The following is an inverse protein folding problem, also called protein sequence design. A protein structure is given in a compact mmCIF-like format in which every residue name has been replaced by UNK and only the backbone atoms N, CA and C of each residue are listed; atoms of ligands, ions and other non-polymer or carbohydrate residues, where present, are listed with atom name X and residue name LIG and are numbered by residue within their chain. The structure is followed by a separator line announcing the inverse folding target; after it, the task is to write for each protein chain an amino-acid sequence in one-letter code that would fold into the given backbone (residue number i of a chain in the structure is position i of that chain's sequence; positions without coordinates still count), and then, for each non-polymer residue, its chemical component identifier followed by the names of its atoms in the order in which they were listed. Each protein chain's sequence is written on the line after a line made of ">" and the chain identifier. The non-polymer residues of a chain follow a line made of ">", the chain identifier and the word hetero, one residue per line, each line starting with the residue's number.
data_IF_016242460073
#
_entry.id   IF_016242460073
#
_cell.length_a   1.000
_cell.length_b   1.000
_cell.length_c   1.000
_cell.angle_alpha   90.00
_cell.angle_beta   90.00
_cell.angle_gamma   90.00
#
_symmetry.space_group_name_H-M   'P 1'
#
loop_
_entity.id
_entity.type
_entity.pdbx_description
1 polymer ?
#
# COMPACT_ATOMS: atom_id res chain seq x y z
N UNK A 1 28.08 -24.44 -5.47
CA UNK A 1 27.72 -23.52 -4.38
C UNK A 1 27.46 -24.13 -3.16
N UNK A 2 27.65 -23.58 -2.67
CA UNK A 2 28.26 -23.73 -0.65
C UNK A 2 26.67 -23.95 -0.58
N UNK A 3 26.15 -24.33 0.37
CA UNK A 3 24.60 -24.86 1.11
C UNK A 3 24.63 -23.73 1.98
N UNK A 4 25.15 -22.56 2.25
CA UNK A 4 25.20 -21.07 2.93
C UNK A 4 24.48 -20.09 1.83
N UNK A 5 24.80 -20.39 0.69
CA UNK A 5 24.28 -19.69 -0.64
C UNK A 5 22.88 -19.67 -0.45
N UNK A 6 22.76 -21.06 -0.43
CA UNK A 6 21.16 -21.50 -0.96
C UNK A 6 20.43 -21.10 0.22
N UNK A 7 20.58 -21.26 1.11
CA UNK A 7 19.77 -20.68 2.29
C UNK A 7 19.72 -19.20 3.00
N UNK A 8 20.74 -18.51 2.00
CA UNK A 8 20.66 -16.88 2.29
C UNK A 8 19.68 -16.18 1.01
N UNK A 9 20.02 -16.75 -0.45
CA UNK A 9 19.01 -16.58 -1.27
C UNK A 9 17.50 -16.91 -1.04
N UNK A 10 17.15 -18.39 -0.34
CA UNK A 10 15.74 -18.51 0.06
C UNK A 10 15.36 -17.81 1.12
N UNK A 11 16.08 -16.89 1.87
CA UNK A 11 15.76 -16.18 2.69
C UNK A 11 15.60 -14.97 2.31
N UNK A 12 16.28 -14.42 1.31
CA UNK A 12 15.83 -13.18 0.59
C UNK A 12 14.77 -13.39 -0.41
N UNK A 13 14.73 -14.14 -1.02
CA UNK A 13 13.41 -14.70 -1.95
C UNK A 13 12.24 -14.20 -1.04
N UNK A 14 12.33 -15.13 0.30
CA UNK A 14 11.27 -14.96 1.22
C UNK A 14 11.16 -13.52 1.66
N UNK A 15 12.10 -12.57 1.85
CA UNK A 15 11.86 -11.41 2.58
C UNK A 15 10.91 -10.06 1.12
N UNK A 16 11.35 -10.49 -0.13
CA UNK A 16 10.79 -10.51 -1.04
C UNK A 16 9.44 -10.85 -1.43
N UNK A 17 8.95 -11.71 -0.88
CA UNK A 17 7.53 -12.24 -0.42
C UNK A 17 6.44 -11.49 0.12
N UNK A 18 7.39 -10.83 1.22
CA UNK A 18 7.10 -10.56 1.98
C UNK A 18 6.53 -9.16 2.65
N UNK A 19 7.54 -8.30 1.58
CA UNK A 19 7.52 -7.12 1.80
C UNK A 19 6.16 -6.16 1.15
N UNK A 20 5.58 -5.49 1.80
CA UNK A 20 4.55 -4.41 0.83
C UNK A 20 4.51 -3.73 0.62
N UNK A 21 4.46 -3.20 -0.77
CA UNK A 21 4.39 -2.04 -1.71
C UNK A 21 3.21 -0.75 -1.53
N UNK A 22 3.60 0.42 -0.91
CA UNK A 22 2.59 1.38 -1.41
C UNK A 22 2.18 1.77 -2.70
N UNK A 23 0.72 1.54 -3.21
CA UNK A 23 0.14 1.95 -4.09
C UNK A 23 -1.00 2.96 -4.52
N UNK A 24 -1.34 3.78 -3.68
CA UNK A 24 -2.26 4.42 -3.59
C UNK A 24 -1.87 5.38 -2.12
N UNK A 25 -1.93 6.64 -1.87
CA UNK A 25 -1.89 7.37 -0.84
C UNK A 25 -2.72 8.94 -1.47
N UNK A 26 -3.47 8.88 -0.30
CA UNK A 26 -5.06 10.29 -0.67
C UNK A 26 -4.53 10.85 0.85
N UNK A 27 -5.33 12.02 1.13
CA UNK A 27 -5.51 13.12 1.50
C UNK A 27 -7.06 12.54 2.18
N UNK A 28 -7.84 12.59 1.39
CA UNK A 28 -9.32 12.47 1.16
C UNK A 28 -9.99 10.50 2.04
N UNK A 29 -10.40 10.51 2.86
CA UNK A 29 -10.96 9.74 2.76
C UNK A 29 -11.57 8.88 2.37
N UNK A 30 -12.72 9.76 1.66
CA UNK A 30 -13.67 9.12 0.40
C UNK A 30 -12.79 7.92 -0.06
N UNK A 31 -11.62 9.05 -1.11
CA UNK A 31 -10.90 8.28 -2.10
C UNK A 31 -10.15 7.00 -1.61
N UNK A 32 -9.83 7.18 0.12
CA UNK A 32 -8.97 6.02 0.24
C UNK A 32 -9.85 4.66 0.37
N UNK A 33 -11.41 4.65 1.10
CA UNK A 33 -12.39 4.23 1.78
C UNK A 33 -12.66 3.26 -0.11
N UNK A 34 -12.75 4.25 -1.09
CA UNK A 34 -13.46 3.79 -2.69
C UNK A 34 -12.38 2.76 -2.95
N UNK A 35 -11.37 3.32 -2.99
CA UNK A 35 -9.43 2.70 -3.36
C UNK A 35 -10.02 0.90 -2.58
N UNK A 36 -9.82 1.58 -1.88
CA UNK A 36 -9.54 0.11 -0.15
C UNK A 36 -10.60 -1.07 -0.75
N UNK A 37 -12.23 -0.61 -1.00
CA UNK A 37 -12.81 -1.58 -1.25
C UNK A 37 -12.96 -2.16 -2.66
N UNK A 38 -12.52 -1.34 -3.65
CA UNK A 38 -12.38 -1.86 -5.30
C UNK A 38 -11.26 -2.99 -5.05
N UNK A 39 -10.14 -2.98 -4.42
CA UNK A 39 -9.27 -4.02 -4.17
C UNK A 39 -9.60 -4.72 -3.60
N UNK A 40 -10.24 -4.77 -2.14
CA UNK A 40 -10.59 -5.60 -1.29
C UNK A 40 -11.92 -6.44 -2.33
N UNK A 41 -12.85 -6.09 -3.05
CA UNK A 41 -13.63 -6.71 -3.30
C UNK A 41 -13.68 -7.77 -4.94
N UNK A 42 -12.40 -7.76 -5.74
CA UNK A 42 -11.59 -8.25 -6.30
C UNK A 42 -10.49 -9.06 -6.09
N UNK A 43 -10.47 -9.25 -4.31
CA UNK A 43 -10.04 -10.36 -3.71
C UNK A 43 -8.60 -10.15 -4.13
N UNK A 44 -7.88 -8.63 -3.90
CA UNK A 44 -6.81 -8.60 -3.34
C UNK A 44 -6.50 -8.01 -1.97
N UNK A 45 -5.69 -8.53 -1.35
CA UNK A 45 -5.24 -8.57 0.36
C UNK A 45 -4.62 -6.87 0.11
N UNK A 46 -5.32 -6.01 1.07
CA UNK A 46 -4.74 -4.66 1.47
C UNK A 46 -4.19 -5.22 2.63
N UNK A 47 -3.05 -3.99 3.00
CA UNK A 47 -2.41 -3.15 4.47
C UNK A 47 -2.70 -1.88 4.48
N UNK A 48 -3.06 -0.95 4.99
CA UNK A 48 -3.24 0.24 5.65
C UNK A 48 -2.83 0.78 6.31
N UNK A 49 -2.51 1.68 6.16
CA UNK A 49 -1.54 2.59 7.60
C UNK A 49 -3.06 4.24 7.02
N UNK A 50 -3.00 4.85 8.86
CA UNK A 50 -3.65 5.77 8.76
C UNK A 50 -2.64 7.00 9.71
N UNK A 51 -1.93 7.52 9.19
CA UNK A 51 -0.91 8.91 9.48
C UNK A 51 -1.53 10.12 10.26
N UNK A 52 -1.45 10.37 11.24
CA UNK A 52 -2.28 11.79 11.95
C UNK A 52 -1.36 12.59 12.46
N UNK A 53 -0.94 13.47 12.27
CA UNK A 53 -0.61 14.65 12.93
C UNK A 53 -1.20 16.10 13.37
N UNK A 54 -0.61 16.16 14.21
CA UNK A 54 -1.28 17.10 15.73
C UNK A 54 -0.85 18.51 15.29
N UNK A 55 -1.64 19.28 14.79
CA UNK A 55 -1.02 20.73 15.02
C UNK A 55 -0.64 21.30 13.44
N UNK A 56 0.06 20.53 12.25
CA UNK A 56 0.35 20.95 11.18
C UNK A 56 -0.57 20.14 10.35
N UNK A 57 -1.14 22.02 9.69
CA UNK A 57 -2.11 21.87 8.19
C UNK A 57 -0.91 21.06 6.91
N UNK A 58 -1.84 20.06 6.62
CA UNK A 58 -1.00 19.60 5.37
C UNK A 58 -1.10 20.22 4.35
N UNK A 59 -0.51 21.37 3.53
CA UNK A 59 0.06 21.67 2.59
C UNK A 59 -0.70 20.88 1.32
N UNK A 60 -1.46 19.92 1.46
CA UNK A 60 -1.62 19.04 -0.13
C UNK A 60 -3.11 18.86 0.15
N UNK A 61 -3.55 19.06 1.17
CA UNK A 61 -5.24 18.86 1.77
C UNK A 61 -5.99 19.64 1.00
N UNK A 62 -6.02 20.30 -0.42
CA UNK A 62 -7.10 20.75 -1.15
C UNK A 62 -7.88 19.83 -1.15
N UNK A 63 -9.34 20.18 -0.10
CA UNK A 63 -10.64 19.43 0.09
C UNK A 63 -10.19 17.91 0.62
N UNK A 64 -9.48 17.90 1.43
CA UNK A 64 -8.88 16.77 1.99
C UNK A 64 -9.14 16.50 3.99
N UNK A 65 -8.85 15.70 4.49
CA UNK A 65 -8.02 15.83 5.75
C UNK A 65 -7.10 16.74 6.07
N UNK A 66 -6.86 17.87 7.03
CA UNK A 66 -5.70 18.62 6.68
C UNK A 66 -4.47 18.24 8.13
N UNK A 67 -5.00 17.03 8.91
CA UNK A 67 -4.31 16.72 9.29
C UNK A 67 -3.73 14.82 9.79
N UNK A 68 -4.25 13.93 8.49
CA UNK A 68 -4.21 13.38 8.23
C UNK A 68 -4.08 12.34 6.47
N UNK A 69 -3.18 11.38 6.91
CA UNK A 69 -2.58 10.93 5.15
C UNK A 69 -3.51 9.24 5.49
N UNK A 70 -3.50 8.74 4.47
CA UNK A 70 -4.42 7.33 3.79
C UNK A 70 -3.20 6.59 2.91
N UNK A 71 -2.27 5.52 3.41
CA UNK A 71 -1.72 4.60 2.92
C UNK A 71 -2.44 2.72 2.34
N UNK A 72 -2.21 3.17 0.95
CA UNK A 72 -2.63 1.54 0.82
C UNK A 72 -1.58 0.76 0.53
N UNK A 73 -1.43 -0.23 1.02
CA UNK A 73 -0.13 -0.84 0.80
C UNK A 73 -0.63 -2.58 0.09
N UNK A 74 0.12 -3.35 -0.87
CA UNK A 74 -0.19 -4.46 -1.16
C UNK A 74 1.27 -5.12 -2.00
N UNK A 75 0.84 -6.43 -1.26
CA UNK A 75 2.04 -7.22 -1.89
C UNK A 75 2.22 -7.21 -3.38
N UNK A 76 3.92 -6.85 -3.68
CA UNK A 76 4.53 -6.74 -5.09
C UNK A 76 3.72 -7.94 -6.31
N UNK A 77 3.55 -9.00 -5.88
CA UNK A 77 2.73 -9.92 -6.99
C UNK A 77 1.61 -9.44 -7.58
N UNK A 78 0.99 -8.68 -6.78
CA UNK A 78 -0.51 -8.03 -7.09
C UNK A 78 -0.09 -6.31 -7.42
N UNK A 79 0.37 -5.96 -7.60
CA UNK A 79 0.75 -4.83 -8.07
C UNK A 79 0.20 -4.75 -9.04
N UNK A 80 0.49 -5.19 -10.30
CA UNK A 80 0.19 -4.90 -11.87
C UNK A 80 -1.67 -5.05 -11.45
N UNK A 81 -1.72 -6.34 -10.84
CA UNK A 81 -3.68 -5.90 -11.26
C UNK A 81 -4.19 -5.73 -10.83
N UNK A 82 -3.53 -4.65 -9.27
CA UNK A 82 -4.39 -3.44 -8.53
C UNK A 82 -4.13 -2.57 -9.02
N UNK A 83 -3.34 -1.79 -9.77
CA UNK A 83 -3.02 -0.79 -10.16
C UNK A 83 -3.96 -0.71 -12.10
N UNK A 84 -4.27 -1.94 -12.58
CA UNK A 84 -5.48 -2.14 -13.52
C UNK A 84 -6.72 -1.98 -13.19
N UNK A 85 -6.93 -2.28 -11.25
CA UNK A 85 -8.27 -2.14 -10.77
C UNK A 85 -8.61 -0.83 -10.42
N UNK A 86 -7.29 0.07 -10.08
CA UNK A 86 -7.30 1.79 -9.47
C UNK A 86 -7.73 2.41 -10.52
N UNK A 87 -7.13 2.39 -11.86
CA UNK A 87 -7.25 2.70 -13.12
C UNK A 87 -8.36 2.60 -14.57
N UNK A 88 -8.67 1.35 -13.77
CA UNK A 88 -10.43 1.69 -14.62
C UNK A 88 -11.46 1.95 -14.24
#
# INVERSE_FOLDING_TARGET
>A
MKGSDILLNKLFQRLKENHWEMIFFTVKIEEYCAIKYKLMSNGIKVKTKIIRHKGVRNPIAINGSRNEYYEIYIQPKEIEKANKIIHS
#
